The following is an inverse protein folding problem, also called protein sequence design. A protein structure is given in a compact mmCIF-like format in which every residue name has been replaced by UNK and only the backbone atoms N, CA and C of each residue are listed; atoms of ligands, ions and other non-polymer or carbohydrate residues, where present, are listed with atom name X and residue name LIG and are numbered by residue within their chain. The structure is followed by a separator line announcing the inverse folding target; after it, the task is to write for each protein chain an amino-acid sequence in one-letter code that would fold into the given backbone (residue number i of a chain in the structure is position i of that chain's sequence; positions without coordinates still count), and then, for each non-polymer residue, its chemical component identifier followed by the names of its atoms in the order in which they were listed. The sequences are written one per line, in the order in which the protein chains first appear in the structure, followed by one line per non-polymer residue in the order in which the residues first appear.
data_IF_660603871726
#
_entry.id   IF_660603871726
#
_cell.length_a   1.000
_cell.length_b   1.000
_cell.length_c   1.000
_cell.angle_alpha   90.00
_cell.angle_beta   90.00
_cell.angle_gamma   90.00
#
_symmetry.space_group_name_H-M   'P 1'
#
loop_
_entity.id
_entity.type
_entity.pdbx_description
1 polymer ?
#
# COMPACT_ATOMS: atom_id res chain seq x y z
N UNK A 1 -5.43 12.56 41.37
CA UNK A 1 -5.01 11.14 40.36
C UNK A 1 -6.10 11.36 39.01
N UNK A 2 -6.74 12.60 38.92
CA UNK A 2 -7.03 12.84 37.54
C UNK A 2 -5.77 13.66 36.76
N UNK A 3 -5.07 14.12 36.76
CA UNK A 3 -4.57 14.81 36.00
C UNK A 3 -3.46 13.62 35.42
N UNK A 4 -3.26 12.54 35.71
CA UNK A 4 -2.14 11.87 35.18
C UNK A 4 -3.07 10.85 34.43
N UNK A 5 -4.02 11.02 34.02
CA UNK A 5 -5.19 10.18 33.05
C UNK A 5 -5.60 10.91 32.04
N UNK A 6 -5.42 12.51 32.14
CA UNK A 6 -6.41 12.87 31.24
C UNK A 6 -5.15 13.37 30.48
N UNK A 7 -3.98 13.52 30.73
CA UNK A 7 -2.54 13.84 29.55
C UNK A 7 -1.75 12.85 29.42
N UNK A 8 -1.36 11.85 30.12
CA UNK A 8 -0.60 10.72 30.08
C UNK A 8 -1.18 9.47 29.11
N UNK A 9 -2.70 9.22 29.52
CA UNK A 9 -3.31 8.14 28.25
C UNK A 9 -3.49 8.41 26.98
N UNK A 10 -3.43 9.19 26.56
CA UNK A 10 -4.12 9.67 25.21
C UNK A 10 -2.58 9.57 24.53
N UNK A 11 -1.74 10.35 25.03
CA UNK A 11 0.47 10.12 24.55
C UNK A 11 0.67 8.93 24.60
N UNK A 12 0.68 8.11 25.51
CA UNK A 12 0.65 6.62 25.45
C UNK A 12 -0.08 5.72 24.33
N UNK A 13 -1.12 6.26 23.99
CA UNK A 13 -2.54 5.96 23.31
C UNK A 13 -1.76 6.03 21.79
N UNK A 14 -1.56 7.38 21.60
CA UNK A 14 -0.90 7.80 20.17
C UNK A 14 1.00 6.68 19.79
N UNK A 15 1.42 7.20 21.03
CA UNK A 15 3.24 6.24 21.29
C UNK A 15 3.25 4.94 20.81
N UNK A 16 1.59 4.14 21.44
CA UNK A 16 1.42 2.55 21.47
C UNK A 16 1.16 2.31 19.66
N UNK A 17 -0.05 3.13 19.35
CA UNK A 17 -0.38 2.77 17.66
C UNK A 17 0.36 3.06 17.14
N UNK A 18 1.47 3.96 17.02
CA UNK A 18 2.53 4.11 15.93
C UNK A 18 3.91 3.34 16.15
N UNK A 19 4.32 2.75 17.21
CA UNK A 19 5.53 2.14 17.52
C UNK A 19 5.03 0.61 17.41
N UNK A 20 3.77 0.27 17.37
CA UNK A 20 3.68 -1.04 17.85
C UNK A 20 3.74 -1.75 16.03
N UNK A 21 3.12 -0.93 15.40
CA UNK A 21 3.01 -1.53 13.59
C UNK A 21 4.41 -1.10 12.97
N UNK A 22 5.15 0.14 13.62
CA UNK A 22 6.37 -0.11 12.76
C UNK A 22 7.46 -1.00 13.36
N UNK A 23 6.98 -1.96 14.97
CA UNK A 23 8.06 -2.66 15.11
C UNK A 23 7.63 -4.09 14.86
N UNK A 24 6.57 -4.43 14.61
CA UNK A 24 5.82 -5.92 14.26
C UNK A 24 6.18 -6.08 12.44
N UNK A 25 5.91 -4.63 11.81
CA UNK A 25 6.24 -4.45 10.50
C UNK A 25 7.94 -4.59 10.13
N UNK A 26 8.78 -4.54 10.93
CA UNK A 26 10.02 -4.56 11.19
C UNK A 26 10.95 -6.05 11.63
N UNK A 27 9.76 -6.56 12.62
CA UNK A 27 10.40 -7.79 12.86
C UNK A 27 10.01 -8.59 12.25
N UNK A 28 8.67 -8.58 11.31
CA UNK A 28 8.40 -9.51 9.82
C UNK A 28 9.15 -9.54 8.90
N UNK A 29 9.42 -8.34 9.11
CA UNK A 29 10.40 -7.97 7.69
C UNK A 29 11.93 -8.73 7.79
N UNK A 30 12.54 -8.54 9.33
CA UNK A 30 13.69 -8.90 9.58
C UNK A 30 13.95 -10.41 9.25
N UNK A 31 12.58 -11.48 10.01
CA UNK A 31 12.35 -13.28 10.48
C UNK A 31 12.44 -13.74 9.23
N UNK A 32 11.28 -12.68 7.91
CA UNK A 32 11.06 -13.53 6.42
C UNK A 32 12.29 -13.47 5.77
N UNK A 33 13.36 -12.50 6.23
CA UNK A 33 14.48 -12.39 5.67
C UNK A 33 15.56 -13.80 6.24
N UNK A 34 15.29 -13.88 7.32
CA UNK A 34 16.38 -14.82 8.29
C UNK A 34 15.95 -16.31 8.23
N UNK A 35 14.83 -16.09 7.44
CA UNK A 35 14.11 -18.05 6.95
C UNK A 35 14.48 -18.42 5.98
N UNK A 36 14.58 -17.18 4.82
CA UNK A 36 15.35 -17.62 3.54
C UNK A 36 16.48 -17.72 3.41
N UNK A 37 17.57 -17.33 4.50
CA UNK A 37 18.92 -17.65 4.32
C UNK A 37 19.22 -19.02 5.42
N UNK A 38 18.64 -19.57 6.51
CA UNK A 38 18.67 -20.62 6.97
C UNK A 38 18.19 -22.25 6.28
N UNK A 39 17.06 -21.49 5.06
CA UNK A 39 16.98 -22.59 4.24
C UNK A 39 17.97 -22.55 3.04
N UNK A 40 18.66 -21.80 2.37
CA UNK A 40 19.52 -22.31 1.91
C UNK A 40 21.00 -22.59 2.37
N UNK A 41 20.87 -22.60 3.40
CA UNK A 41 21.71 -22.77 4.61
C UNK A 41 22.23 -24.51 4.97
N UNK A 42 20.40 -25.19 5.20
CA UNK A 42 20.41 -26.55 5.18
C UNK A 42 20.38 -27.15 3.97
N UNK A 43 19.47 -26.52 3.08
CA UNK A 43 20.17 -27.16 1.27
C UNK A 43 21.67 -27.04 0.96
N UNK A 44 22.73 -26.31 1.48
CA UNK A 44 23.80 -26.37 1.63
C UNK A 44 24.73 -27.40 2.38
N UNK A 45 24.35 -27.82 3.29
CA UNK A 45 24.52 -28.99 4.66
C UNK A 45 24.22 -30.12 3.96
N UNK A 46 22.63 -30.45 3.41
CA UNK A 46 22.63 -31.34 2.87
C UNK A 46 23.43 -31.82 1.48
N UNK A 47 24.27 -30.81 1.09
CA UNK A 47 24.95 -31.40 -0.51
C UNK A 47 23.92 -30.45 -1.66
N UNK A 48 22.57 -30.09 -1.31
CA UNK A 48 21.69 -29.91 -2.38
C UNK A 48 22.33 -28.12 -2.67
N UNK A 49 22.68 -27.94 -4.00
CA UNK A 49 22.66 -26.83 -4.21
C UNK A 49 21.18 -25.97 -3.92
N UNK A 50 21.14 -24.71 -3.61
CA UNK A 50 20.11 -24.13 -3.20
C UNK A 50 19.10 -23.69 -4.40
N UNK A 51 18.18 -23.73 -5.14
CA UNK A 51 18.01 -23.71 -6.34
C UNK A 51 17.68 -21.90 -6.34
N UNK A 52 18.54 -21.74 -7.83
CA UNK A 52 18.42 -19.88 -7.93
C UNK A 52 17.36 -19.38 -7.55
N UNK A 53 17.91 -18.48 -6.48
CA UNK A 53 16.80 -17.69 -5.91
C UNK A 53 16.01 -17.19 -6.98
N UNK A 54 15.12 -17.58 -7.61
CA UNK A 54 14.11 -16.68 -8.92
C UNK A 54 14.06 -15.43 -8.22
N UNK A 55 14.80 -14.21 -8.81
CA UNK A 55 14.54 -12.94 -8.95
C UNK A 55 13.08 -12.50 -9.26
N UNK A 56 12.24 -12.45 -7.94
CA UNK A 56 11.09 -11.99 -8.42
C UNK A 56 11.00 -11.13 -9.43
N UNK A 57 10.28 -11.72 -10.48
CA UNK A 57 10.26 -10.82 -11.61
C UNK A 57 9.67 -9.44 -11.54
N UNK A 58 10.43 -8.89 -11.92
CA UNK A 58 10.24 -7.16 -11.57
C UNK A 58 8.95 -7.08 -12.08
N UNK A 59 7.62 -6.50 -11.31
CA UNK A 59 6.51 -6.98 -11.17
C UNK A 59 6.27 -5.75 -12.56
N UNK A 60 6.77 -5.72 -13.55
CA UNK A 60 6.63 -4.26 -14.64
C UNK A 60 5.43 -3.79 -14.41
N UNK A 61 4.35 -3.44 -14.13
CA UNK A 61 3.39 -2.86 -14.12
C UNK A 61 3.10 -2.68 -12.86
N UNK A 62 3.71 -2.87 -11.37
CA UNK A 62 3.79 -2.10 -10.50
C UNK A 62 4.15 -0.90 -10.13
N UNK A 63 5.06 -0.24 -10.81
CA UNK A 63 5.30 1.08 -11.22
C UNK A 63 3.73 2.07 -11.68
N UNK A 64 3.62 0.61 -12.81
CA UNK A 64 2.80 1.53 -13.65
C UNK A 64 1.04 1.71 -12.81
N UNK A 65 0.90 0.72 -12.72
CA UNK A 65 -0.43 0.64 -11.35
C UNK A 65 -0.53 1.85 -10.42
N UNK A 66 0.82 1.92 -9.99
CA UNK A 66 0.72 3.10 -8.77
C UNK A 66 0.45 4.67 -9.88
N UNK A 67 1.29 4.32 -11.13
CA UNK A 67 1.24 6.09 -11.59
C UNK A 67 0.18 6.32 -12.12
N UNK A 68 -0.94 5.08 -12.61
CA UNK A 68 -2.21 5.23 -12.69
C UNK A 68 -3.60 5.80 -11.45
N UNK A 69 -3.21 4.99 -10.37
CA UNK A 69 -3.56 5.73 -8.98
C UNK A 69 -3.28 6.70 -8.69
N UNK A 70 -2.04 7.37 -8.57
CA UNK A 70 -2.06 8.90 -8.40
C UNK A 70 -2.66 9.86 -9.27
N UNK A 71 -2.61 9.39 -10.47
CA UNK A 71 -3.38 10.26 -11.23
C UNK A 71 -4.89 10.30 -11.13
N UNK A 72 -5.49 9.00 -10.78
CA UNK A 72 -6.75 9.00 -10.63
C UNK A 72 -7.63 9.88 -9.40
N UNK A 73 -6.39 9.91 -8.01
CA UNK A 73 -6.45 10.69 -6.88
C UNK A 73 -6.37 12.28 -7.35
N UNK A 74 -5.57 12.41 -7.96
CA UNK A 74 -5.63 13.86 -8.40
C UNK A 74 -6.66 14.46 -8.97
N UNK A 75 -7.21 14.05 -10.18
CA UNK A 75 -8.13 13.83 -10.87
C UNK A 75 -9.74 14.23 -10.08
N UNK A 76 -9.52 13.18 -9.31
CA UNK A 76 -10.56 13.31 -8.04
C UNK A 76 -10.93 14.18 -7.10
N UNK A 77 -9.62 14.65 -6.68
CA UNK A 77 -9.24 15.89 -6.03
C UNK A 77 -9.88 17.22 -6.66
N UNK A 78 -9.50 17.34 -7.82
CA UNK A 78 -9.59 18.90 -8.38
C UNK A 78 -10.98 18.33 -9.06
N UNK A 79 -11.68 17.38 -9.51
CA UNK A 79 -12.95 17.49 -9.98
C UNK A 79 -13.77 17.80 -9.20
N UNK A 80 -13.39 16.76 -7.55
CA UNK A 80 -14.11 16.94 -5.99
C UNK A 80 -14.25 18.15 -5.40
N UNK A 81 -13.47 18.88 -5.40
CA UNK A 81 -13.26 20.58 -4.95
C UNK A 81 -14.69 21.25 -5.80
N UNK A 82 -14.31 21.34 -7.46
CA UNK A 82 -14.96 21.90 -8.16
C UNK A 82 -16.74 21.17 -8.29
N UNK A 83 -16.76 19.90 -7.84
CA UNK A 83 -18.13 19.72 -7.74
C UNK A 83 -19.08 20.43 -6.51
N UNK A 84 -17.89 20.18 -5.37
CA UNK A 84 -18.35 20.83 -4.05
C UNK A 84 -18.75 22.04 -3.72
N UNK A 85 -18.01 22.83 -4.90
CA UNK A 85 -18.41 24.35 -5.42
C UNK A 85 -20.20 24.56 -5.68
N UNK A 86 -20.21 23.45 -7.20
CA UNK A 86 -21.20 23.86 -7.87
C UNK A 86 -22.49 23.32 -7.46
N UNK A 87 -22.68 21.98 -6.52
CA UNK A 87 -23.46 21.71 -6.05
C UNK A 87 -23.95 21.42 -4.37
N UNK A 88 -23.79 22.95 -4.14
CA UNK A 88 -23.45 22.96 -2.80
C UNK A 88 -24.14 21.82 -1.64
N UNK A 89 -23.37 20.86 -1.87
CA UNK A 89 -23.94 19.28 -1.24
C UNK A 89 -22.78 19.58 0.13
N UNK A 90 -23.38 18.55 0.99
CA UNK A 90 -22.64 18.77 1.95
C UNK A 90 -21.31 18.32 2.38
N UNK A 91 -20.22 19.31 2.79
CA UNK A 91 -18.99 19.29 2.70
C UNK A 91 -18.33 17.79 2.84
N UNK A 92 -17.21 17.48 2.21
CA UNK A 92 -16.25 16.32 2.22
C UNK A 92 -16.66 15.11 1.76
N UNK A 93 -18.40 14.83 1.67
CA UNK A 93 -19.10 13.77 0.72
C UNK A 93 -18.97 13.82 -0.35
N UNK A 94 -19.15 14.82 -1.28
CA UNK A 94 -18.90 14.84 -2.84
C UNK A 94 -17.57 15.23 -3.15
N UNK A 95 -16.60 15.22 -2.00
CA UNK A 95 -15.08 15.33 -2.37
C UNK A 95 -14.82 13.61 -2.56
N UNK A 96 -15.00 13.14 -1.39
CA UNK A 96 -14.80 11.11 -1.28
C UNK A 96 -15.49 10.64 -1.91
N UNK A 97 -16.73 10.78 -2.42
CA UNK A 97 -17.11 10.01 -3.83
C UNK A 97 -16.67 10.31 -5.20
N UNK A 98 -16.15 11.48 -4.90
CA UNK A 98 -15.70 11.88 -6.41
C UNK A 98 -14.07 11.39 -6.25
N UNK A 99 -13.47 11.37 -5.63
CA UNK A 99 -12.24 10.45 -5.14
C UNK A 99 -12.23 8.99 -5.52
N UNK A 100 -13.08 8.80 -4.95
CA UNK A 100 -13.60 7.19 -4.91
C UNK A 100 -14.22 6.42 -6.34
N UNK A 101 -14.77 7.61 -6.83
CA UNK A 101 -14.93 7.48 -8.43
C UNK A 101 -14.10 6.91 -9.55
N UNK A 102 -12.90 8.40 -9.41
CA UNK A 102 -12.08 8.80 -10.53
C UNK A 102 -10.78 7.10 -9.52
N UNK A 103 -10.73 7.12 -8.46
CA UNK A 103 -9.67 5.98 -7.89
C UNK A 103 -9.84 4.71 -8.70
N UNK A 104 -11.24 4.23 -9.25
CA UNK A 104 -11.72 3.34 -9.52
C UNK A 104 -11.79 2.88 -11.29
N UNK A 105 -12.25 4.57 -11.14
CA UNK A 105 -12.00 4.49 -13.18
C UNK A 105 -10.67 4.65 -13.64
N UNK A 106 -9.50 4.59 -12.60
CA UNK A 106 -8.10 4.73 -13.17
C UNK A 106 -7.43 3.03 -13.06
N UNK A 107 -8.21 2.40 -12.14
CA UNK A 107 -7.84 1.33 -12.21
C UNK A 107 -8.37 0.49 -13.21
N UNK A 108 -9.88 0.99 -13.88
CA UNK A 108 -10.78 0.41 -15.21
C UNK A 108 -9.71 0.95 -16.51
N UNK A 109 -9.36 1.67 -16.11
CA UNK A 109 -8.32 2.42 -17.46
C UNK A 109 -6.59 1.65 -17.76
N UNK A 110 -6.48 1.43 -16.17
CA UNK A 110 -4.70 0.30 -15.97
C UNK A 110 -5.58 -0.69 -16.39
N UNK A 111 -6.49 -1.77 -16.24
CA UNK A 111 -6.39 -3.07 -17.09
C UNK A 111 -6.65 -2.64 -18.27
N UNK A 112 -7.22 -1.96 -18.87
CA UNK A 112 -7.52 -1.57 -20.12
C UNK A 112 -6.10 -1.49 -21.02
N UNK A 113 -5.33 -0.79 -20.41
CA UNK A 113 -3.88 -0.90 -21.38
C UNK A 113 -3.14 -1.82 -21.10
N UNK A 114 -2.96 -3.02 -19.52
CA UNK A 114 -2.52 -3.85 -19.65
C UNK A 114 -2.71 -5.33 -20.09
N UNK A 115 -4.35 -5.78 -20.12
CA UNK A 115 -4.76 -6.35 -21.01
C UNK A 115 -4.46 -6.95 -21.76
N UNK A 116 -3.71 -6.24 -23.14
CA UNK A 116 -2.96 -7.22 -24.38
C UNK A 116 -1.68 -7.33 -24.44
N UNK A 117 -0.92 -7.00 -22.69
CA UNK A 117 0.35 -6.56 -22.85
C UNK A 117 0.61 -7.99 -21.90
N UNK A 118 -0.85 -8.47 -21.50
CA UNK A 118 -0.77 -9.80 -20.30
C UNK A 118 -0.74 -11.14 -21.61
N UNK A 119 -0.53 -10.65 -23.04
CA UNK A 119 -0.57 -12.13 -24.09
C UNK A 119 0.79 -12.47 -24.33
N UNK A 120 1.96 -11.63 -23.75
CA UNK A 120 3.43 -12.31 -23.75
C UNK A 120 3.57 -13.12 -22.97
N UNK A 121 2.88 -14.18 -22.15
CA UNK A 121 3.28 -15.26 -21.26
C UNK A 121 2.65 -16.52 -21.77
#
# INVERSE_FOLDING_TARGET
MEFVEEGLIPIIAILSAVALPIGFGMYLGLVSMRTKNKENMELIKQGIVPPPQSKPTPNRYRSLRNGFLCIGIALGLLIGNIAETFLALQEGYTMAACVLLFLGLAYVLFYFVTKDKDLEE
#
